data_IF_978940495891
#
_entry.id   IF_978940495891
#
_cell.length_a   1.000
_cell.length_b   1.000
_cell.length_c   1.000
_cell.angle_alpha   90.00
_cell.angle_beta   90.00
_cell.angle_gamma   90.00
#
_symmetry.space_group_name_H-M   'P 1'
#
loop_
_entity.id
_entity.type
_entity.pdbx_description
1 polymer ?
#
# COMPACT_ATOMS: atom_id res chain seq x y z
N UNK A 1 -5.02 -2.10 -7.18
CA UNK A 1 -6.02 -1.63 -6.51
C UNK A 1 -6.95 -0.34 -6.24
N UNK A 2 -5.53 0.82 -7.17
CA UNK A 2 -5.71 1.97 -7.62
C UNK A 2 -7.62 2.22 -8.11
N UNK A 3 -7.81 1.40 -8.97
CA UNK A 3 -9.16 1.17 -9.32
C UNK A 3 -10.34 1.03 -8.17
N UNK A 4 -10.38 0.93 -7.45
CA UNK A 4 -11.43 0.41 -6.03
C UNK A 4 -11.06 0.93 -5.29
N UNK A 5 -10.15 1.33 -5.08
CA UNK A 5 -9.54 2.07 -3.38
C UNK A 5 -10.73 3.25 -2.95
N UNK A 6 -11.09 4.12 -4.11
CA UNK A 6 -11.95 4.94 -3.43
C UNK A 6 -13.36 4.62 -3.02
N UNK A 7 -14.17 3.33 -3.92
CA UNK A 7 -15.13 3.10 -3.62
C UNK A 7 -14.95 2.47 -2.15
N UNK A 8 -13.92 1.99 -1.90
CA UNK A 8 -14.09 1.19 -0.74
C UNK A 8 -14.19 2.15 0.42
N UNK A 9 -13.20 3.20 0.33
CA UNK A 9 -13.23 3.81 1.30
C UNK A 9 -14.59 5.19 1.82
N UNK A 10 -15.20 4.95 0.74
CA UNK A 10 -16.41 5.81 0.57
C UNK A 10 -17.92 5.21 1.87
N UNK A 11 -17.10 3.47 1.80
CA UNK A 11 -18.70 2.95 2.52
C UNK A 11 -18.75 3.36 3.75
N UNK A 12 -19.89 3.80 4.25
CA UNK A 12 -19.99 4.25 5.61
C UNK A 12 -19.83 3.68 6.39
N UNK A 13 -20.13 2.28 6.36
CA UNK A 13 -19.14 1.11 7.57
C UNK A 13 -17.91 0.73 7.50
N UNK A 14 -17.37 1.11 6.52
CA UNK A 14 -15.52 0.98 6.12
C UNK A 14 -14.81 1.80 7.27
N UNK A 15 -14.25 1.80 8.44
CA UNK A 15 -13.59 2.21 9.74
C UNK A 15 -12.05 2.70 8.87
N UNK A 16 -11.46 1.46 7.69
CA UNK A 16 -10.24 1.97 7.70
C UNK A 16 -9.88 0.75 6.41
N UNK A 17 -8.88 0.95 5.90
CA UNK A 17 -7.83 -0.03 5.23
C UNK A 17 -6.75 0.24 5.55
N UNK A 18 -6.17 -1.30 5.93
CA UNK A 18 -4.91 -1.20 6.77
C UNK A 18 -3.44 -1.44 5.60
N UNK A 19 -4.02 -2.21 4.64
CA UNK A 19 -3.16 -2.75 3.30
C UNK A 19 -3.83 -2.57 1.48
N UNK A 20 -3.51 -2.10 0.59
CA UNK A 20 -4.23 -2.52 -0.46
C UNK A 20 -2.56 -2.34 -1.68
N UNK A 21 -2.26 -3.62 -1.51
CA UNK A 21 -0.68 -4.01 -2.14
C UNK A 21 -0.95 -5.71 -2.74
N UNK A 22 0.28 -5.70 -3.77
CA UNK A 22 0.29 -6.86 -4.59
C UNK A 22 1.68 -7.98 -3.69
N UNK A 23 2.27 -6.73 -2.98
CA UNK A 23 3.54 -7.75 -2.05
C UNK A 23 3.38 -8.58 -1.34
N UNK A 24 4.20 -9.31 -0.79
CA UNK A 24 3.83 -10.30 0.22
C UNK A 24 3.54 -9.24 1.35
N UNK A 25 2.89 -9.50 2.31
CA UNK A 25 1.83 -8.93 3.20
C UNK A 25 2.00 -9.90 4.85
N UNK A 26 2.12 -9.41 5.79
CA UNK A 26 2.34 -10.04 7.15
C UNK A 26 1.19 -8.61 7.86
N UNK A 27 0.31 -9.42 8.52
CA UNK A 27 -0.62 -8.80 9.61
C UNK A 27 -0.45 -8.61 10.71
N UNK A 28 0.68 -7.69 11.79
CA UNK A 28 0.89 -7.42 13.32
C UNK A 28 -0.20 -7.81 13.83
N UNK A 29 -0.49 -8.68 14.65
CA UNK A 29 -1.68 -9.10 15.94
C UNK A 29 -1.61 -8.92 17.20
N UNK A 30 -1.90 -7.92 18.10
CA UNK A 30 -2.05 -8.07 19.58
C UNK A 30 -2.88 -9.32 19.83
N UNK A 31 -2.44 -9.86 20.84
CA UNK A 31 -4.26 -10.80 21.51
C UNK A 31 -3.88 -10.84 22.98
N UNK A 32 -5.01 -10.45 23.20
CA UNK A 32 -5.04 -9.62 24.75
C UNK A 32 -6.13 -10.34 25.63
N UNK A 33 -6.24 -11.23 26.29
CA UNK A 33 -7.89 -11.35 26.97
C UNK A 33 -8.61 -12.43 26.21
N UNK A 34 -8.59 -13.43 25.31
CA UNK A 34 -8.94 -13.88 24.35
C UNK A 34 -9.35 -12.94 23.19
N UNK A 35 -9.27 -11.39 23.07
CA UNK A 35 -9.24 -10.83 22.11
C UNK A 35 -8.20 -10.50 20.92
N UNK A 36 -8.66 -10.05 20.03
CA UNK A 36 -7.33 -9.52 18.96
C UNK A 36 -7.34 -8.34 18.22
N UNK A 37 -6.34 -7.53 18.13
CA UNK A 37 -6.45 -6.37 17.24
C UNK A 37 -5.51 -6.33 16.26
N UNK A 38 -5.51 -5.45 15.29
CA UNK A 38 -4.87 -5.57 14.25
C UNK A 38 -3.99 -4.52 14.58
N UNK A 39 -2.67 -4.41 14.93
CA UNK A 39 -1.66 -3.28 15.44
C UNK A 39 -0.75 -2.80 14.13
N UNK A 40 -0.80 -3.27 13.07
CA UNK A 40 0.15 -3.19 11.94
C UNK A 40 -0.23 -4.08 10.61
N UNK A 41 0.80 -3.54 9.84
CA UNK A 41 0.82 -4.27 8.17
C UNK A 41 2.18 -4.01 8.10
N UNK A 42 3.17 -5.29 7.59
CA UNK A 42 4.34 -5.23 6.93
C UNK A 42 3.73 -5.50 5.45
N UNK A 43 4.40 -4.11 4.46
CA UNK A 43 3.82 -4.21 3.35
C UNK A 43 5.43 -4.21 2.28
N UNK A 44 5.41 -5.67 2.50
CA UNK A 44 6.71 -5.76 1.45
C UNK A 44 8.04 -5.85 2.44
N UNK A 45 9.14 -4.95 1.21
CA UNK A 45 10.56 -5.10 2.34
C UNK A 45 10.91 -3.26 2.35
N UNK A 46 11.37 -3.34 3.40
CA UNK A 46 12.08 -1.70 4.34
C UNK A 46 12.89 -1.10 2.68
N UNK A 47 13.01 0.22 2.88
CA UNK A 47 13.78 0.83 1.67
C UNK A 47 15.06 0.99 1.45
N UNK A 48 15.73 0.49 0.70
CA UNK A 48 17.08 0.73 0.79
C UNK A 48 17.93 1.63 0.58
N UNK A 49 17.35 2.29 0.25
CA UNK A 49 18.41 3.77 -0.12
C UNK A 49 17.00 4.83 -0.73
N UNK A 50 17.59 6.06 -0.94
CA UNK A 50 17.06 7.85 -1.88
C UNK A 50 17.29 7.35 -3.48
N UNK A 51 16.08 7.63 -4.35
CA UNK A 51 16.00 7.56 -5.80
C UNK A 51 17.15 9.03 -6.16
N UNK A 52 18.15 8.43 -7.07
CA UNK A 52 18.59 9.19 -7.84
C UNK A 52 18.20 10.03 -8.74
N UNK A 53 18.53 10.92 -9.67
CA UNK A 53 17.17 11.66 -10.88
C UNK A 53 17.46 10.68 -12.03
N UNK A 54 18.19 9.96 -12.13
CA UNK A 54 18.38 8.35 -13.28
C UNK A 54 17.26 7.63 -13.12
N UNK A 55 16.65 7.54 -11.23
CA UNK A 55 15.90 6.59 -10.75
C UNK A 55 14.28 7.32 -11.03
N UNK A 56 14.31 8.55 -10.96
CA UNK A 56 13.03 9.41 -11.09
C UNK A 56 12.81 9.44 -12.69
N UNK A 57 13.82 9.94 -13.39
CA UNK A 57 13.71 9.87 -14.60
C UNK A 57 12.83 8.33 -15.37
N UNK A 58 13.46 7.56 -14.94
CA UNK A 58 12.69 5.65 -15.10
C UNK A 58 11.29 5.49 -14.49
N UNK A 59 11.03 6.01 -13.21
CA UNK A 59 10.25 6.21 -12.73
C UNK A 59 8.66 6.95 -13.59
N UNK A 60 9.02 7.68 -13.87
CA UNK A 60 8.00 8.79 -14.90
C UNK A 60 7.87 7.99 -16.30
N UNK A 61 8.59 7.55 -16.70
CA UNK A 61 8.59 6.71 -18.14
C UNK A 61 8.08 5.62 -17.87
N UNK A 62 8.03 5.02 -16.82
CA UNK A 62 7.15 3.51 -16.88
C UNK A 62 5.28 4.59 -16.88
N UNK A 63 5.55 5.43 -15.99
CA UNK A 63 3.98 6.02 -15.86
C UNK A 63 3.20 6.40 -16.88
N UNK A 64 3.99 6.53 -18.12
CA UNK A 64 3.50 7.25 -19.34
C UNK A 64 3.47 6.34 -19.94
N UNK A 65 4.35 5.18 -20.07
CA UNK A 65 4.44 3.75 -21.07
C UNK A 65 2.98 3.04 -20.74
N UNK A 66 3.11 3.19 -19.38
CA UNK A 66 1.80 2.73 -18.52
C UNK A 66 0.25 3.18 -18.99
N UNK A 67 0.57 4.34 -19.24
CA UNK A 67 -0.84 5.43 -19.86
C UNK A 67 -1.47 5.79 -18.63
N UNK A 68 -0.90 6.25 -17.50
CA UNK A 68 -0.86 6.66 -16.03
C UNK A 68 -0.75 8.19 -15.98
N UNK A 69 -0.02 8.60 -17.21
CA UNK A 69 0.23 9.98 -17.30
C UNK A 69 0.42 10.40 -18.64
N UNK A 70 0.77 11.61 -19.03
CA UNK A 70 0.86 11.98 -19.98
C UNK A 70 2.03 13.12 -20.06
#
# INVERSE_FOLDING_TARGET
>A
PVNVLNQIKTVTEVCTVFCASANPLTVVVAEHSGARGIMGVLDGSAPKGVEQEEDQATRRAILRRFGYKQ
#
